data_IF_807676965357
#
_entry.id   IF_807676965357
#
_cell.length_a   1.000
_cell.length_b   1.000
_cell.length_c   1.000
_cell.angle_alpha   90.00
_cell.angle_beta   90.00
_cell.angle_gamma   90.00
#
_symmetry.space_group_name_H-M   'P 1'
#
loop_
_entity.id
_entity.type
_entity.pdbx_description
1 polymer ?
#
# COMPACT_ATOMS: atom_id res chain seq x y z
N UNK A 1 -3.41 58.91 -24.07
CA UNK A 1 -2.52 57.30 -24.27
C UNK A 1 -3.05 56.92 -23.40
N UNK A 2 -3.31 55.55 -23.27
CA UNK A 2 -4.60 55.02 -22.29
C UNK A 2 -3.21 53.44 -22.68
N UNK A 3 -2.57 53.33 -21.70
CA UNK A 3 -1.71 51.64 -21.54
C UNK A 3 -3.10 50.32 -20.93
N UNK A 4 -3.26 50.07 -21.93
CA UNK A 4 -3.92 48.62 -21.66
C UNK A 4 -2.94 47.66 -20.90
N UNK A 5 -3.72 47.46 -19.78
CA UNK A 5 -3.02 46.28 -19.13
C UNK A 5 -3.35 44.80 -19.41
N UNK A 6 -2.51 44.30 -20.03
CA UNK A 6 -3.11 42.74 -20.47
C UNK A 6 -2.83 41.96 -19.02
N UNK A 7 -4.54 41.59 -18.64
CA UNK A 7 -5.14 41.11 -17.74
C UNK A 7 -4.41 39.38 -17.99
N UNK A 8 -3.09 39.14 -17.34
CA UNK A 8 -3.06 37.34 -17.43
C UNK A 8 -4.22 36.94 -16.74
N UNK A 9 -4.60 36.34 -17.87
CA UNK A 9 -5.63 34.90 -17.17
C UNK A 9 -5.20 33.76 -15.72
N UNK A 10 -6.42 33.40 -15.36
CA UNK A 10 -6.06 32.48 -14.21
C UNK A 10 -5.47 31.27 -14.73
N UNK A 11 -4.22 31.06 -15.04
CA UNK A 11 -3.68 29.54 -15.05
C UNK A 11 -5.10 28.28 -14.29
N UNK A 12 -5.55 27.71 -14.88
CA UNK A 12 -6.45 26.63 -14.59
C UNK A 12 -5.72 25.87 -13.51
N UNK A 13 -6.22 25.84 -11.78
CA UNK A 13 -5.37 24.86 -10.98
C UNK A 13 -5.55 23.51 -11.74
N UNK A 14 -3.96 22.73 -12.04
CA UNK A 14 -3.92 21.28 -12.01
C UNK A 14 -4.50 20.46 -11.14
N UNK A 15 -5.43 20.13 -10.91
CA UNK A 15 -5.79 19.05 -9.42
C UNK A 15 -5.32 18.05 -9.93
N UNK A 16 -4.26 17.85 -8.62
CA UNK A 16 -4.43 16.14 -8.47
C UNK A 16 -3.40 15.04 -9.08
N UNK A 17 -1.94 16.20 -9.79
CA UNK A 17 -1.09 15.48 -9.81
C UNK A 17 -0.06 15.14 -8.95
N UNK A 18 0.21 14.17 -8.43
CA UNK A 18 1.43 13.71 -7.54
C UNK A 18 2.45 13.72 -8.42
N UNK A 19 3.47 14.55 -8.51
CA UNK A 19 4.85 14.09 -9.10
C UNK A 19 5.43 13.67 -7.81
N UNK A 20 6.03 12.71 -8.52
CA UNK A 20 7.61 12.43 -7.19
C UNK A 20 8.87 13.18 -7.92
N UNK A 21 8.99 13.98 -7.40
CA UNK A 21 9.88 15.12 -7.22
C UNK A 21 11.41 14.80 -8.07
N UNK A 22 11.42 14.68 -9.20
CA UNK A 22 12.35 14.30 -9.87
C UNK A 22 13.33 15.67 -9.95
N UNK A 23 14.42 16.07 -9.17
CA UNK A 23 15.26 17.42 -9.15
C UNK A 23 16.06 17.92 -9.90
N UNK A 24 16.22 16.66 -10.95
CA UNK A 24 16.82 17.37 -12.26
C UNK A 24 16.38 17.02 -13.42
N UNK A 25 15.71 17.58 -14.86
CA UNK A 25 15.33 16.81 -15.98
C UNK A 25 16.84 15.95 -16.58
N UNK A 26 18.02 16.15 -16.21
CA UNK A 26 18.73 15.05 -16.91
C UNK A 26 18.68 14.29 -16.01
N UNK A 27 18.33 13.83 -15.02
CA UNK A 27 18.16 12.43 -14.73
C UNK A 27 17.33 11.33 -15.56
N UNK A 28 16.26 12.12 -15.66
CA UNK A 28 14.83 11.51 -16.75
C UNK A 28 15.46 10.93 -17.85
N UNK A 29 15.99 11.98 -18.46
CA UNK A 29 17.14 11.37 -19.92
C UNK A 29 17.76 9.95 -19.37
N UNK A 30 18.39 10.04 -18.34
CA UNK A 30 19.55 9.15 -18.54
C UNK A 30 18.42 7.62 -18.28
N UNK A 31 17.57 7.65 -17.36
CA UNK A 31 16.76 6.16 -17.69
C UNK A 31 16.06 5.46 -18.57
N UNK A 32 15.77 6.03 -19.99
CA UNK A 32 15.87 5.20 -21.06
C UNK A 32 16.84 4.70 -21.98
N UNK A 33 18.08 5.14 -21.39
CA UNK A 33 19.36 4.66 -22.40
C UNK A 33 19.88 3.54 -22.44
N UNK A 34 19.68 2.46 -23.07
CA UNK A 34 20.09 0.77 -22.63
C UNK A 34 21.34 1.01 -22.45
N UNK A 35 22.55 1.36 -23.71
CA UNK A 35 23.30 0.56 -24.04
C UNK A 35 24.97 1.15 -23.66
N UNK A 36 24.50 2.06 -22.24
CA UNK A 36 25.87 2.72 -21.50
C UNK A 36 26.19 2.29 -19.97
N UNK A 37 25.79 1.14 -19.76
CA UNK A 37 26.21 1.10 -18.31
C UNK A 37 25.88 -0.09 -17.40
N UNK A 38 25.93 -1.25 -18.37
CA UNK A 38 25.48 -2.39 -16.74
C UNK A 38 27.24 -2.16 -16.05
N UNK A 39 28.74 -2.12 -16.60
CA UNK A 39 29.95 -2.00 -15.50
C UNK A 39 29.75 -1.05 -15.13
N UNK A 40 29.35 -0.08 -15.14
CA UNK A 40 29.90 1.25 -14.16
C UNK A 40 28.79 1.44 -12.89
N UNK A 41 27.64 0.54 -13.53
CA UNK A 41 26.34 0.60 -12.32
C UNK A 41 26.74 -0.35 -11.49
N UNK A 42 27.52 -1.18 -11.70
CA UNK A 42 27.41 -2.78 -10.60
C UNK A 42 28.59 -2.24 -9.56
N UNK A 43 29.67 -1.42 -10.35
CA UNK A 43 30.80 -1.13 -9.35
C UNK A 43 30.29 0.10 -8.23
N UNK A 44 29.62 1.20 -8.62
CA UNK A 44 29.15 2.39 -8.45
C UNK A 44 27.83 1.64 -7.14
N UNK A 45 27.19 0.70 -7.43
CA UNK A 45 26.01 -0.12 -6.94
C UNK A 45 26.48 -0.89 -5.41
N UNK A 46 27.33 -1.29 -5.61
CA UNK A 46 27.78 -2.31 -4.15
C UNK A 46 28.48 -1.34 -3.31
N UNK A 47 29.18 0.07 -3.49
CA UNK A 47 29.90 1.07 -3.06
C UNK A 47 28.68 1.94 -2.14
N UNK A 48 27.33 2.16 -3.01
CA UNK A 48 26.24 2.80 -2.82
C UNK A 48 25.09 1.84 -1.74
N UNK A 49 25.23 0.80 -1.68
CA UNK A 49 24.61 -0.60 -0.88
C UNK A 49 25.81 -0.75 0.50
N UNK A 50 26.83 -0.07 0.49
CA UNK A 50 27.38 -0.04 1.86
C UNK A 50 27.47 1.35 2.47
N UNK A 51 27.36 2.05 1.68
CA UNK A 51 27.16 3.65 2.41
C UNK A 51 25.75 3.92 2.43
N UNK A 52 25.11 4.48 3.84
CA UNK A 52 24.16 5.21 4.79
C UNK A 52 23.72 5.80 3.35
N UNK A 53 22.25 5.86 3.57
CA UNK A 53 21.61 6.66 2.62
C UNK A 53 22.29 8.10 2.44
N UNK A 54 22.80 8.75 1.25
CA UNK A 54 22.66 10.09 1.48
C UNK A 54 21.67 10.54 1.64
N UNK A 55 21.16 11.38 2.51
CA UNK A 55 19.92 12.10 2.95
C UNK A 55 19.86 12.84 1.74
N UNK A 56 19.13 12.19 1.00
CA UNK A 56 18.17 13.63 0.14
C UNK A 56 18.27 14.65 1.07
N UNK A 57 18.28 15.68 0.60
CA UNK A 57 18.18 16.90 1.33
C UNK A 57 16.99 17.26 1.20
N UNK A 58 15.97 16.51 1.64
CA UNK A 58 14.48 16.83 1.72
C UNK A 58 14.69 18.67 2.09
N UNK A 59 14.19 19.10 1.63
CA UNK A 59 13.75 20.75 1.99
C UNK A 59 12.90 20.56 3.10
N UNK A 60 13.16 20.71 4.19
CA UNK A 60 11.66 20.48 5.44
C UNK A 60 10.73 21.36 4.87
N UNK A 61 9.70 21.17 4.10
CA UNK A 61 8.37 21.52 3.61
C UNK A 61 7.58 20.80 4.60
N UNK A 62 6.87 21.89 5.48
CA UNK A 62 6.25 21.46 6.23
C UNK A 62 4.83 21.00 5.74
N UNK A 63 4.33 19.58 6.53
CA UNK A 63 3.06 19.18 5.58
C UNK A 63 2.17 20.40 5.55
N UNK A 64 1.93 21.38 6.34
CA UNK A 64 1.17 22.66 5.93
C UNK A 64 1.71 23.03 4.76
N UNK A 65 3.22 23.74 4.22
CA UNK A 65 3.63 24.15 3.07
C UNK A 65 3.15 23.44 1.72
N UNK A 66 3.50 21.97 2.05
CA UNK A 66 2.94 21.17 0.55
C UNK A 66 1.88 21.15 0.45
N UNK A 67 0.82 21.00 1.31
CA UNK A 67 -0.56 20.91 1.09
C UNK A 67 -1.14 22.35 0.77
N UNK A 68 0.11 23.69 0.97
CA UNK A 68 -0.89 24.71 0.45
C UNK A 68 -0.16 24.96 -1.16
N UNK A 69 0.90 24.17 -1.28
CA UNK A 69 1.75 24.00 -2.76
C UNK A 69 0.90 23.36 -3.27
N UNK A 70 0.31 22.26 -2.96
CA UNK A 70 -0.50 21.68 -3.46
C UNK A 70 -2.13 21.50 -3.59
N UNK A 71 -2.81 22.93 -2.70
CA UNK A 71 -3.77 23.20 -2.68
C UNK A 71 -4.86 22.17 -2.29
N UNK A 72 -4.35 21.37 -1.10
CA UNK A 72 -5.04 20.75 -0.16
C UNK A 72 -5.68 20.81 0.83
N UNK A 73 -7.24 20.07 0.92
CA UNK A 73 -7.99 20.69 2.11
C UNK A 73 -7.65 19.90 3.22
N UNK A 74 -6.99 20.26 4.22
CA UNK A 74 -6.06 19.25 5.70
C UNK A 74 -7.46 19.51 6.42
N UNK A 75 -7.67 18.29 6.96
CA UNK A 75 -8.11 18.73 8.11
C UNK A 75 -8.03 19.76 9.29
N UNK A 76 -9.33 20.17 9.66
CA UNK A 76 -9.28 21.45 10.44
C UNK A 76 -9.35 21.04 12.17
N UNK A 77 -9.36 21.90 12.72
CA UNK A 77 -9.12 22.00 14.44
C UNK A 77 -9.71 20.59 14.80
N UNK A 78 -10.98 20.61 15.17
CA UNK A 78 -11.98 19.76 15.10
C UNK A 78 -12.55 18.45 14.52
N UNK A 79 -12.30 18.17 13.47
CA UNK A 79 -11.81 17.31 12.44
C UNK A 79 -10.55 16.33 12.93
N UNK A 80 -9.58 17.10 12.37
CA UNK A 80 -7.96 16.53 13.20
C UNK A 80 -8.18 15.76 14.37
N UNK A 81 -8.70 16.58 15.57
CA UNK A 81 -8.93 16.12 16.83
C UNK A 81 -9.72 14.78 16.82
N UNK A 82 -11.16 14.23 16.35
CA UNK A 82 -12.02 13.48 16.35
C UNK A 82 -11.19 12.44 15.12
N UNK A 83 -10.59 12.60 14.26
CA UNK A 83 -10.04 11.50 13.75
C UNK A 83 -8.62 10.72 14.16
N UNK A 84 -7.81 11.72 14.93
CA UNK A 84 -6.69 10.84 15.77
C UNK A 84 -7.51 10.36 17.30
N UNK A 85 -8.99 11.15 17.38
CA UNK A 85 -9.12 10.06 18.44
C UNK A 85 -9.52 8.99 18.05
N UNK A 86 -10.13 8.38 16.66
CA UNK A 86 -10.54 7.36 16.52
C UNK A 86 -9.37 6.55 15.63
N UNK A 87 -8.72 7.49 15.62
CA UNK A 87 -7.32 6.47 15.15
C UNK A 87 -6.92 6.01 16.42
N UNK A 88 -6.02 6.66 16.98
CA UNK A 88 -5.73 6.01 18.33
C UNK A 88 -6.31 5.16 19.19
N UNK A 89 -7.46 5.78 19.95
CA UNK A 89 -8.54 4.92 20.53
C UNK A 89 -9.33 3.12 20.28
N UNK A 90 -9.44 3.44 18.76
CA UNK A 90 -10.09 2.20 18.46
C UNK A 90 -9.34 1.87 17.08
N UNK A 91 -9.04 2.52 16.18
CA UNK A 91 -8.24 1.66 14.95
C UNK A 91 -6.50 1.50 15.44
N UNK A 92 -5.99 2.21 16.13
CA UNK A 92 -5.01 1.41 16.89
C UNK A 92 -5.00 -0.17 17.86
N UNK A 93 -5.91 -0.09 18.76
CA UNK A 93 -6.18 -1.42 19.44
C UNK A 93 -6.56 -2.58 18.35
N UNK A 94 -7.81 -2.39 17.83
CA UNK A 94 -7.82 -2.96 16.99
C UNK A 94 -7.27 -3.65 15.89
N UNK A 95 -6.31 -2.95 15.27
CA UNK A 95 -4.78 -3.30 14.42
C UNK A 95 -3.90 -4.22 15.41
N UNK A 96 -3.43 -3.73 16.59
CA UNK A 96 -2.69 -4.83 17.50
C UNK A 96 -3.46 -5.86 17.12
N UNK A 97 -4.52 -5.88 17.91
CA UNK A 97 -5.30 -7.28 18.37
C UNK A 97 -5.91 -7.70 17.19
N UNK A 98 -6.22 -7.68 15.59
CA UNK A 98 -6.20 -8.37 14.75
C UNK A 98 -4.48 -8.81 14.34
N UNK A 99 -3.57 -8.25 14.14
CA UNK A 99 -1.95 -8.59 13.67
C UNK A 99 -1.91 -9.96 14.88
N UNK A 100 -2.17 -10.03 16.50
CA UNK A 100 -1.43 -10.76 16.82
C UNK A 100 -2.56 -12.06 17.23
N UNK A 101 -3.99 -11.74 16.61
CA UNK A 101 -4.64 -13.28 16.28
C UNK A 101 -4.32 -13.66 14.66
N UNK A 102 -3.90 -13.25 13.92
CA UNK A 102 -3.26 -13.63 12.85
C UNK A 102 -2.32 -14.28 12.98
N UNK A 103 -1.50 -13.45 13.71
CA UNK A 103 0.43 -14.49 14.03
C UNK A 103 -0.55 -15.30 14.71
N UNK A 104 -1.23 -15.61 15.78
CA UNK A 104 -1.57 -16.85 16.42
C UNK A 104 -2.26 -18.32 15.59
N UNK A 105 -2.79 -17.28 14.40
CA UNK A 105 -3.65 -18.35 13.51
C UNK A 105 -2.35 -19.06 12.92
N UNK A 106 -1.76 -18.06 12.34
CA UNK A 106 -0.13 -19.00 11.52
C UNK A 106 0.41 -19.61 12.53
N UNK A 107 0.66 -19.37 13.45
CA UNK A 107 1.70 -20.58 14.71
C UNK A 107 0.93 -21.50 14.67
N UNK A 108 -0.21 -21.79 14.95
CA UNK A 108 -1.15 -22.91 15.45
C UNK A 108 -1.42 -23.80 13.63
N UNK A 109 -1.42 -22.98 12.88
CA UNK A 109 -1.26 -23.65 11.49
C UNK A 109 -0.27 -24.60 10.92
N UNK A 110 1.26 -23.84 11.65
CA UNK A 110 2.18 -24.71 10.89
C UNK A 110 2.09 -26.19 12.04
N UNK A 111 2.07 -26.17 13.14
CA UNK A 111 2.02 -27.60 13.45
C UNK A 111 1.19 -28.49 13.40
N UNK A 112 -0.73 -28.17 13.02
CA UNK A 112 -1.26 -28.82 12.50
C UNK A 112 -0.88 -29.72 11.18
N UNK A 113 -0.10 -28.98 10.49
CA UNK A 113 0.02 -29.94 9.26
C UNK A 113 1.54 -30.41 9.37
N UNK A 114 2.52 -30.44 10.81
CA UNK A 114 3.50 -31.39 11.03
C UNK A 114 4.50 -30.50 10.59
N UNK A 115 5.50 -30.25 11.27
CA UNK A 115 7.05 -29.37 11.23
C UNK A 115 7.10 -29.05 9.67
N UNK A 116 7.35 -29.98 8.94
CA UNK A 116 7.29 -29.59 7.31
C UNK A 116 6.40 -29.41 6.36
N UNK A 117 5.25 -29.77 6.84
CA UNK A 117 4.16 -30.29 6.40
C UNK A 117 3.35 -29.02 5.66
N UNK A 118 3.93 -27.32 6.63
CA UNK A 118 2.87 -26.54 6.28
C UNK A 118 3.88 -25.94 5.11
N UNK A 119 4.94 -25.55 5.38
CA UNK A 119 6.12 -25.35 4.51
C UNK A 119 6.03 -26.05 2.76
N UNK A 120 6.10 -27.10 2.91
CA UNK A 120 5.49 -27.83 1.78
C UNK A 120 4.85 -27.95 1.35
N UNK A 121 3.22 -27.40 1.92
CA UNK A 121 1.89 -27.42 1.26
C UNK A 121 2.11 -26.69 -0.47
N UNK A 122 1.76 -26.93 -1.25
CA UNK A 122 1.55 -26.07 -2.19
C UNK A 122 1.61 -24.54 -2.25
N UNK A 123 0.29 -24.07 -1.78
CA UNK A 123 0.16 -22.69 -1.06
C UNK A 123 1.37 -22.19 -1.03
N UNK A 124 2.00 -22.20 0.17
CA UNK A 124 3.07 -22.08 0.70
C UNK A 124 4.32 -22.19 0.00
N UNK A 125 4.65 -23.45 -0.25
CA UNK A 125 5.84 -23.35 -1.02
C UNK A 125 5.67 -22.23 -2.39
N UNK A 126 5.00 -22.70 -3.34
CA UNK A 126 4.91 -21.72 -4.73
C UNK A 126 4.83 -20.46 -4.33
N UNK A 127 4.11 -20.17 -3.03
CA UNK A 127 4.05 -18.33 -3.31
C UNK A 127 4.92 -17.88 -2.57
N UNK A 128 5.62 -18.64 -2.04
CA UNK A 128 6.82 -18.51 -1.79
C UNK A 128 8.09 -18.12 -2.38
N UNK A 129 8.32 -18.90 -3.80
CA UNK A 129 8.57 -18.35 -4.84
C UNK A 129 8.43 -17.28 -5.12
N UNK A 130 6.99 -17.07 -5.58
CA UNK A 130 6.65 -15.72 -5.88
C UNK A 130 7.41 -15.01 -5.51
N UNK A 131 7.18 -14.46 -3.90
CA UNK A 131 7.56 -13.88 -3.09
C UNK A 131 9.32 -13.59 -3.90
N UNK A 132 10.13 -14.84 -3.47
CA UNK A 132 11.55 -14.69 -3.75
C UNK A 132 11.86 -14.28 -4.98
N UNK A 133 11.19 -14.81 -6.21
CA UNK A 133 11.32 -14.02 -7.53
C UNK A 133 11.00 -12.41 -7.62
N UNK A 134 9.65 -11.85 -6.61
CA UNK A 134 10.25 -10.34 -6.46
C UNK A 134 10.91 -9.91 -5.58
N UNK A 135 11.31 -10.24 -4.91
CA UNK A 135 12.51 -9.99 -4.12
C UNK A 135 13.97 -9.48 -4.49
N UNK A 136 13.88 -10.45 -5.75
CA UNK A 136 15.43 -10.82 -6.66
C UNK A 136 15.22 -10.20 -7.23
N UNK A 137 13.93 -9.97 -8.19
CA UNK A 137 14.04 -8.72 -9.55
C UNK A 137 13.81 -7.30 -8.75
N UNK A 138 13.49 -6.73 -7.72
CA UNK A 138 13.45 -5.87 -6.89
C UNK A 138 14.98 -5.59 -6.45
N UNK A 139 16.06 -6.61 -5.99
CA UNK A 139 17.23 -5.98 -5.45
C UNK A 139 18.27 -5.70 -6.65
N UNK A 140 18.03 -6.82 -7.90
CA UNK A 140 18.87 -6.67 -8.60
C UNK A 140 18.73 -5.14 -9.96
N UNK A 141 17.44 -4.57 -9.29
CA UNK A 141 17.00 -3.47 -10.09
C UNK A 141 16.56 -3.43 -11.40
N UNK A 142 16.73 -5.22 -11.58
CA UNK A 142 16.35 -5.21 -13.66
C UNK A 142 15.53 -4.36 -14.44
N UNK A 143 14.11 -4.57 -13.74
CA UNK A 143 12.86 -3.97 -14.47
C UNK A 143 12.08 -2.61 -13.55
N UNK A 144 13.52 -1.96 -12.74
CA UNK A 144 12.83 -1.06 -11.89
C UNK A 144 11.85 0.44 -12.47
N UNK A 145 12.72 0.78 -14.07
CA UNK A 145 11.53 1.29 -14.36
C UNK A 145 9.90 1.07 -14.92
N UNK A 146 10.03 -0.31 -14.90
CA UNK A 146 8.83 -0.84 -15.65
C UNK A 146 8.07 -1.26 -13.94
N UNK A 147 8.41 -1.68 -13.39
CA UNK A 147 7.98 -1.98 -12.52
C UNK A 147 7.28 -0.37 -11.06
N UNK A 148 7.78 0.37 -11.46
CA UNK A 148 7.05 1.95 -11.19
C UNK A 148 5.90 2.01 -11.97
N UNK A 149 6.17 2.25 -13.46
CA UNK A 149 5.16 2.43 -13.98
C UNK A 149 4.11 1.10 -14.11
N UNK A 150 4.43 -0.08 -13.70
CA UNK A 150 3.55 -0.97 -13.56
C UNK A 150 2.40 -0.58 -12.51
N UNK A 151 3.25 -0.12 -11.04
CA UNK A 151 2.34 0.34 -10.10
C UNK A 151 1.75 1.61 -10.15
N UNK A 152 2.37 2.50 -10.75
CA UNK A 152 1.37 3.86 -11.04
C UNK A 152 0.24 3.31 -12.12
N UNK A 153 0.42 2.48 -12.65
CA UNK A 153 -1.18 2.54 -13.69
C UNK A 153 -1.80 1.23 -12.90
N UNK A 154 -1.28 0.42 -11.63
CA UNK A 154 -2.48 -0.42 -11.03
C UNK A 154 -2.62 0.65 -10.02
N UNK A 155 -2.06 1.12 -9.41
CA UNK A 155 -2.87 2.59 -8.61
C UNK A 155 -3.96 3.71 -9.28
N UNK A 156 -4.05 4.14 -9.91
CA UNK A 156 -4.36 4.95 -10.90
C UNK A 156 -5.87 3.96 -11.55
N UNK A 157 -5.34 2.67 -11.92
CA UNK A 157 -6.73 1.55 -12.21
C UNK A 157 -7.38 1.59 -10.80
N UNK A 158 -6.99 1.18 -9.85
CA UNK A 158 -7.43 0.84 -8.61
C UNK A 158 -8.57 2.57 -8.27
N UNK A 159 -8.47 3.71 -8.42
CA UNK A 159 -8.93 4.48 -8.16
C UNK A 159 -9.78 4.90 -8.96
N UNK A 160 -9.94 4.51 -10.54
CA UNK A 160 -11.08 4.48 -11.65
C UNK A 160 -11.77 3.38 -11.13
N UNK A 161 -11.71 2.26 -10.68
CA UNK A 161 -12.51 0.88 -10.55
C UNK A 161 -13.45 1.28 -9.11
N UNK A 162 -12.10 1.96 -8.04
CA UNK A 162 -13.16 2.63 -7.02
C UNK A 162 -14.29 3.70 -7.14
N UNK A 163 -14.22 4.40 -8.09
CA UNK A 163 -15.18 5.49 -8.81
C UNK A 163 -16.15 4.66 -8.94
N UNK A 164 -15.72 3.99 -9.69
CA UNK A 164 -17.47 2.80 -10.39
C UNK A 164 -17.77 2.52 -9.53
N UNK A 165 -16.86 1.67 -8.13
CA UNK A 165 -17.87 1.15 -7.31
C UNK A 165 -18.49 1.65 -6.60
N UNK A 166 -18.39 3.22 -6.63
CA UNK A 166 -18.91 4.29 -5.84
C UNK A 166 -20.11 5.17 -6.37
N UNK A 167 -20.16 4.56 -7.44
CA UNK A 167 -21.24 5.65 -8.29
C UNK A 167 -20.77 6.15 -9.25
N UNK A 168 -19.68 6.72 -9.22
CA UNK A 168 -19.11 8.25 -9.57
C UNK A 168 -18.35 7.68 -11.01
N UNK A 169 -17.97 9.36 -11.56
CA UNK A 169 -17.40 9.32 -13.00
C UNK A 169 -16.51 9.78 -12.84
N UNK A 170 -15.67 8.88 -14.08
CA UNK A 170 -14.07 9.47 -14.05
C UNK A 170 -14.42 10.53 -15.29
N UNK A 171 -13.51 11.27 -14.81
CA UNK A 171 -13.85 12.73 -16.37
C UNK A 171 -12.72 12.80 -17.00
N UNK A 172 -11.17 12.45 -16.26
CA UNK A 172 -9.91 12.22 -17.20
C UNK A 172 -9.37 11.27 -16.18
N UNK A 173 -8.48 10.84 -16.90
CA UNK A 173 -7.16 9.54 -16.46
C UNK A 173 -6.09 9.74 -17.63
N UNK A 174 -4.65 9.88 -16.58
CA UNK A 174 -3.62 9.80 -17.36
C UNK A 174 -2.73 9.33 -16.52
N UNK A 175 -2.05 8.63 -17.06
CA UNK A 175 -0.52 7.89 -16.85
C UNK A 175 0.85 8.08 -17.68
N UNK A 176 1.91 9.09 -16.93
CA UNK A 176 2.70 8.78 -17.59
C UNK A 176 3.81 8.44 -16.42
N UNK A 177 5.61 8.47 -17.49
CA UNK A 177 6.42 8.11 -16.77
C UNK A 177 6.96 8.81 -15.30
N UNK A 178 6.11 10.07 -15.02
CA UNK A 178 6.42 11.09 -13.97
C UNK A 178 5.59 10.78 -13.05
N UNK A 179 3.87 10.41 -13.20
CA UNK A 179 3.05 9.52 -12.38
C UNK A 179 1.59 10.16 -12.94
N UNK A 180 0.71 9.66 -12.62
CA UNK A 180 -0.44 9.67 -13.02
C UNK A 180 -1.85 10.35 -12.09
N UNK A 181 -3.00 10.51 -12.84
CA UNK A 181 -4.07 11.23 -11.74
C UNK A 181 -4.88 10.66 -12.77
N UNK A 182 -6.26 10.40 -12.03
CA UNK A 182 -7.39 10.44 -11.72
C UNK A 182 -8.41 11.48 -11.53
N UNK A 183 -9.29 12.03 -12.85
CA UNK A 183 -9.96 13.06 -11.88
C UNK A 183 -11.63 12.71 -12.36
N UNK A 184 -12.07 12.85 -10.73
CA UNK A 184 -13.23 12.53 -10.55
C UNK A 184 -14.05 13.80 -9.75
N UNK A 185 -15.67 13.82 -9.73
CA UNK A 185 -16.07 14.81 -8.34
C UNK A 185 -16.55 14.06 -7.49
N UNK A 186 -16.46 12.93 -7.14
CA UNK A 186 -16.53 12.08 -6.16
C UNK A 186 -15.48 11.83 -5.31
N UNK A 187 -15.57 12.14 -3.79
CA UNK A 187 -14.16 12.35 -2.88
C UNK A 187 -14.66 11.24 -1.80
N UNK A 188 -14.67 10.01 -1.66
CA UNK A 188 -14.87 9.63 -0.23
C UNK A 188 -13.08 8.94 0.23
N UNK A 189 -13.24 8.29 1.17
CA UNK A 189 -11.94 7.64 1.80
C UNK A 189 -12.12 5.96 1.30
N UNK A 190 -12.93 5.45 0.74
CA UNK A 190 -12.77 4.30 -0.22
C UNK A 190 -11.88 4.78 -1.41
N UNK A 191 -12.60 5.59 -2.45
CA UNK A 191 -11.48 5.77 -3.21
C UNK A 191 -10.07 6.36 -3.30
N UNK A 192 -10.27 7.58 -2.16
CA UNK A 192 -8.50 7.95 -1.90
C UNK A 192 -7.98 6.57 -1.13
N UNK A 193 -8.16 5.61 -0.37
CA UNK A 193 -7.13 5.10 -0.01
C UNK A 193 -7.39 3.49 -0.57
N UNK A 194 -7.91 3.58 -1.85
CA UNK A 194 -8.28 2.02 -2.27
C UNK A 194 -7.19 1.54 -2.83
N UNK A 195 -6.44 2.41 -3.51
CA UNK A 195 -5.12 1.93 -4.16
C UNK A 195 -3.98 1.31 -3.15
N UNK A 196 -4.07 1.55 -1.64
CA UNK A 196 -2.83 1.37 -1.02
C UNK A 196 -3.36 -0.26 -0.19
N UNK A 197 -4.87 -0.64 -0.71
CA UNK A 197 -5.43 -1.74 0.10
C UNK A 197 -5.70 -2.84 -0.72
N UNK A 198 -6.14 -2.44 -1.91
CA UNK A 198 -6.68 -3.47 -3.27
C UNK A 198 -5.25 -3.95 -3.69
N UNK A 199 -4.88 -5.17 -3.71
CA UNK A 199 -3.42 -5.74 -4.31
C UNK A 199 -3.91 -5.65 -6.38
N UNK A 200 -4.47 -4.94 -6.73
CA UNK A 200 -4.83 -4.75 -8.41
C UNK A 200 -4.71 -5.96 -8.79
N UNK A 201 -2.78 -5.81 -9.30
CA UNK A 201 -2.15 -6.85 -10.15
C UNK A 201 -2.29 -7.85 -10.01
N UNK A 202 -2.57 -8.53 -8.57
CA UNK A 202 -2.95 -9.74 -7.78
C UNK A 202 -4.09 -10.28 -8.04
N UNK A 203 -5.39 -9.57 -8.03
CA UNK A 203 -6.56 -9.67 -8.36
C UNK A 203 -6.87 -10.22 -10.34
N UNK A 204 -5.48 -9.30 -11.23
CA UNK A 204 -6.14 -9.47 -12.47
C UNK A 204 -5.33 -11.02 -12.49
N UNK A 205 -3.96 -11.02 -11.86
CA UNK A 205 -3.40 -12.51 -12.30
C UNK A 205 -4.38 -13.28 -12.06
N UNK A 206 -5.14 -13.84 -10.48
CA UNK A 206 -5.27 -14.73 -9.92
C UNK A 206 -7.15 -14.68 -11.15
N UNK A 207 -7.52 -13.56 -11.55
CA UNK A 207 -8.95 -13.87 -12.33
C UNK A 207 -8.59 -13.98 -13.67
N UNK A 208 -7.29 -14.09 -14.34
CA UNK A 208 -6.44 -14.40 -15.74
C UNK A 208 -6.28 -16.02 -15.61
N UNK A 209 -5.84 -15.84 -14.73
CA UNK A 209 -5.64 -17.77 -14.65
C UNK A 209 -6.55 -18.58 -14.18
N UNK A 210 -7.48 -17.91 -13.50
CA UNK A 210 -8.53 -18.56 -13.00
C UNK A 210 -9.68 -19.04 -14.48
N UNK A 211 -9.51 -18.07 -15.24
CA UNK A 211 -10.18 -17.62 -16.81
C UNK A 211 -9.79 -18.21 -17.53
N UNK A 212 -8.36 -18.62 -17.82
CA UNK A 212 -7.89 -19.47 -18.76
C UNK A 212 -7.95 -21.04 -18.05
N UNK A 213 -8.10 -21.40 -17.10
CA UNK A 213 -7.87 -22.84 -16.63
C UNK A 213 -9.27 -23.31 -16.84
N UNK A 214 -10.54 -21.87 -16.74
CA UNK A 214 -11.83 -22.20 -16.89
C UNK A 214 -12.18 -22.94 -18.39
N UNK A 215 -11.29 -21.64 -19.24
CA UNK A 215 -11.68 -22.37 -20.39
C UNK A 215 -10.70 -23.46 -21.34
N UNK A 216 -9.72 -23.66 -21.00
CA UNK A 216 -8.28 -24.64 -21.04
C UNK A 216 -7.59 -25.31 -19.88
N UNK A 217 -8.07 -25.99 -19.49
CA UNK A 217 -7.66 -26.82 -18.05
C UNK A 217 -6.32 -27.19 -18.44
N UNK A 218 -5.07 -26.97 -17.75
CA UNK A 218 -3.63 -26.97 -17.83
C UNK A 218 -2.97 -27.44 -16.71
N UNK A 219 -1.79 -28.42 -17.06
CA UNK A 219 -1.10 -29.26 -15.87
C UNK A 219 -0.19 -28.09 -15.06
N UNK A 220 -0.38 -28.19 -13.65
CA UNK A 220 0.62 -27.09 -13.10
C UNK A 220 -0.23 -25.57 -13.00
N UNK A 221 -1.54 -25.61 -13.33
CA UNK A 221 -2.27 -24.20 -12.81
C UNK A 221 -2.23 -23.85 -11.41
N UNK A 222 -2.24 -24.85 -10.42
CA UNK A 222 -1.74 -24.48 -9.14
C UNK A 222 -0.82 -23.30 -8.95
N UNK A 223 0.37 -23.91 -9.31
CA UNK A 223 1.54 -23.41 -9.34
C UNK A 223 2.00 -22.14 -9.50
N UNK A 224 1.24 -22.11 -10.83
CA UNK A 224 1.46 -20.66 -11.28
C UNK A 224 0.60 -19.60 -10.96
N UNK A 225 -0.64 -19.83 -10.11
CA UNK A 225 -1.63 -19.59 -9.30
C UNK A 225 -0.74 -19.18 -8.04
N UNK A 226 -0.49 -19.96 -7.23
CA UNK A 226 0.22 -19.67 -6.08
C UNK A 226 1.10 -18.88 -6.42
N UNK A 227 2.25 -18.54 -7.14
CA UNK A 227 3.75 -18.11 -7.48
C UNK A 227 3.26 -16.69 -7.94
N UNK A 228 2.35 -16.61 -8.80
CA UNK A 228 1.57 -15.37 -9.08
C UNK A 228 0.79 -14.56 -7.69
N UNK A 229 0.50 -14.79 -7.19
CA UNK A 229 0.03 -14.39 -5.98
C UNK A 229 0.88 -13.85 -4.43
N UNK A 230 2.00 -14.95 -4.77
CA UNK A 230 3.12 -14.36 -3.59
C UNK A 230 4.20 -13.25 -4.53
N UNK A 231 3.96 -13.86 -5.79
CA UNK A 231 4.46 -12.11 -6.21
C UNK A 231 3.93 -10.46 -6.12
N UNK A 232 2.98 -10.99 -6.71
CA UNK A 232 1.97 -9.37 -7.21
C UNK A 232 1.74 -9.12 -5.65
N UNK A 233 1.37 -9.78 -4.24
CA UNK A 233 1.23 -9.79 -3.20
C UNK A 233 1.93 -8.87 -2.64
N UNK A 234 3.18 -9.80 -2.29
CA UNK A 234 4.84 -8.92 -2.10
C UNK A 234 4.86 -7.46 -2.98
N UNK A 235 4.79 -7.47 -4.26
CA UNK A 235 4.57 -6.27 -5.70
C UNK A 235 3.97 -5.31 -4.71
N UNK A 236 2.50 -5.59 -4.53
CA UNK A 236 1.42 -4.40 -3.65
C UNK A 236 2.03 -4.45 -2.17
N UNK A 237 2.18 -5.08 -1.32
CA UNK A 237 3.08 -4.74 -0.01
C UNK A 237 4.27 -3.59 -0.05
N UNK A 238 5.36 -4.05 -0.89
CA UNK A 238 6.18 -3.49 -1.36
C UNK A 238 5.95 -1.72 -1.20
N UNK A 239 5.62 -1.76 -2.54
CA UNK A 239 5.44 -0.22 -3.35
C UNK A 239 4.25 0.39 -2.21
N UNK A 240 3.33 -0.20 -1.57
CA UNK A 240 2.11 0.39 -0.61
C UNK A 240 3.42 1.18 0.31
N UNK A 241 4.39 0.05 1.27
CA UNK A 241 4.75 0.55 2.17
C UNK A 241 5.96 1.92 1.35
N UNK A 242 6.36 1.31 0.67
CA UNK A 242 7.35 2.48 0.11
C UNK A 242 6.75 3.55 -0.54
N UNK A 243 5.16 3.86 -0.74
CA UNK A 243 5.30 5.27 -1.01
C UNK A 243 4.30 5.71 -0.09
N UNK A 244 3.93 5.45 1.28
CA UNK A 244 3.32 5.60 2.38
C UNK A 244 3.95 6.80 2.96
N UNK A 245 4.96 6.82 3.29
CA UNK A 245 6.14 7.90 3.81
C UNK A 245 6.52 8.73 3.67
N UNK A 246 5.84 8.87 1.59
CA UNK A 246 6.07 10.08 1.12
C UNK A 246 4.59 11.30 1.12
N UNK A 247 4.47 12.29 1.31
CA UNK A 247 3.24 12.68 1.33
C UNK A 247 2.34 12.80 0.31
N UNK A 248 1.39 11.89 0.12
CA UNK A 248 0.39 11.35 -0.58
C UNK A 248 -0.96 12.17 -0.07
N UNK A 249 -1.28 13.44 -1.08
CA UNK A 249 -2.14 13.77 -1.11
C UNK A 249 -3.20 13.01 -0.77
N UNK A 250 -3.88 12.09 -0.88
CA UNK A 250 -5.06 11.09 -0.48
C UNK A 250 -4.73 10.61 0.51
N UNK A 251 -3.73 10.55 1.45
CA UNK A 251 -3.94 10.48 2.71
C UNK A 251 -3.40 11.14 3.70
N UNK A 252 -3.26 12.83 3.36
CA UNK A 252 -2.89 14.07 3.72
C UNK A 252 -4.46 14.35 4.09
N UNK A 253 -5.41 14.64 3.22
CA UNK A 253 -6.77 14.76 3.19
C UNK A 253 -7.15 14.38 3.91
N UNK A 254 -7.18 12.91 4.21
CA UNK A 254 -8.11 12.19 4.94
C UNK A 254 -7.81 11.75 6.72
N UNK A 255 -6.32 12.16 6.74
CA UNK A 255 -5.33 12.51 7.80
C UNK A 255 -4.81 11.36 8.13
N UNK A 256 -3.28 11.40 7.91
CA UNK A 256 -2.20 10.42 7.57
C UNK A 256 -2.04 9.44 8.58
N UNK A 257 -2.25 9.08 9.96
CA UNK A 257 -2.77 8.32 10.89
C UNK A 257 -3.71 7.78 10.75
N UNK A 258 -4.79 8.17 10.54
CA UNK A 258 -5.95 7.61 10.12
C UNK A 258 -5.71 6.48 8.93
N UNK A 259 -5.26 6.93 7.88
CA UNK A 259 -5.49 6.57 6.54
C UNK A 259 -4.49 5.45 6.69
N UNK A 260 -3.68 5.65 7.19
CA UNK A 260 -2.42 4.41 7.69
C UNK A 260 -2.79 3.19 8.61
N UNK A 261 -4.01 3.59 9.35
CA UNK A 261 -4.43 2.29 10.25
C UNK A 261 -5.58 1.55 9.58
N UNK A 262 -6.03 2.59 8.99
CA UNK A 262 -7.63 2.16 7.66
C UNK A 262 -6.95 1.19 6.58
N UNK A 263 -5.62 1.61 6.32
CA UNK A 263 -4.44 0.92 4.91
C UNK A 263 -4.57 -0.87 5.97
N UNK A 264 -3.65 -0.15 6.87
CA UNK A 264 -3.37 -1.69 7.32
C UNK A 264 -4.44 -2.46 7.84
N UNK A 265 -5.52 -2.17 8.31
CA UNK A 265 -7.05 -3.02 8.66
C UNK A 265 -7.49 -3.71 7.14
N UNK A 266 -7.62 -3.01 6.40
CA UNK A 266 -7.84 -3.46 5.45
C UNK A 266 -6.95 -4.26 4.69
N UNK A 267 -5.80 -4.51 4.77
CA UNK A 267 -4.92 -5.28 4.20
C UNK A 267 -4.56 -6.41 5.13
N UNK A 268 -4.82 -6.40 6.18
CA UNK A 268 -4.88 -7.50 6.84
C UNK A 268 -6.33 -8.12 6.68
N UNK A 269 -7.33 -7.61 6.76
CA UNK A 269 -8.47 -8.43 5.94
C UNK A 269 -8.75 -9.06 4.87
N UNK A 270 -8.13 -8.51 3.95
CA UNK A 270 -7.95 -9.12 2.76
C UNK A 270 -6.69 -10.19 2.86
N UNK A 271 -5.72 -9.92 3.41
CA UNK A 271 -5.23 -11.41 3.82
C UNK A 271 -5.80 -12.47 4.53
N UNK A 272 -6.64 -11.84 5.44
CA UNK A 272 -7.31 -13.37 5.92
C UNK A 272 -8.62 -13.87 5.03
N UNK A 273 -9.16 -13.09 4.21
CA UNK A 273 -9.57 -14.06 3.61
C UNK A 273 -9.00 -14.28 2.16
N UNK A 274 -7.58 -14.36 1.91
CA UNK A 274 -6.74 -15.17 1.27
C UNK A 274 -6.23 -16.35 1.62
N UNK A 275 -5.72 -16.05 2.88
CA UNK A 275 -5.47 -17.58 3.93
C UNK A 275 -6.24 -18.15 4.04
N UNK A 276 -7.80 -18.24 4.42
CA UNK A 276 -8.95 -19.02 4.51
C UNK A 276 -9.29 -19.70 2.91
N UNK A 277 -8.94 -18.77 1.81
CA UNK A 277 -9.03 -19.69 0.30
C UNK A 277 -8.25 -20.25 0.25
N UNK A 278 -6.56 -20.41 0.81
CA UNK A 278 -6.33 -21.19 0.74
C UNK A 278 -5.86 -22.20 1.61
N UNK A 279 -7.08 -22.43 2.46
CA UNK A 279 -7.23 -22.96 3.32
C UNK A 279 -5.85 -23.30 4.48
N UNK A 280 -5.26 -22.21 5.07
CA UNK A 280 -4.42 -21.78 6.31
C UNK A 280 -4.90 -21.53 7.10
N UNK A 281 -5.65 -20.62 7.05
CA UNK A 281 -6.78 -20.23 8.34
C UNK A 281 -8.44 -20.66 8.50
N UNK A 282 -8.72 -20.91 9.57
CA UNK A 282 -10.03 -20.67 9.60
C UNK A 282 -11.07 -19.47 10.12
N UNK A 283 -12.06 -18.88 9.91
CA UNK A 283 -12.64 -17.47 10.13
C UNK A 283 -12.84 -17.56 11.49
N UNK A 284 -13.33 -19.06 12.14
CA UNK A 284 -13.70 -19.51 13.58
C UNK A 284 -12.69 -19.34 14.52
N UNK A 285 -11.78 -20.04 14.00
CA UNK A 285 -10.41 -20.35 14.86
C UNK A 285 -9.88 -18.58 15.25
N UNK A 286 -9.77 -17.93 14.21
CA UNK A 286 -9.30 -16.39 13.79
C UNK A 286 -9.82 -15.43 15.07
N UNK A 287 -11.62 -15.47 15.04
CA UNK A 287 -12.53 -14.74 15.90
C UNK A 287 -12.43 -15.26 17.09
N UNK A 288 -12.08 -17.15 17.86
CA UNK A 288 -11.85 -17.13 18.70
C UNK A 288 -10.60 -16.60 19.66
N UNK A 289 -9.66 -16.12 18.46
CA UNK A 289 -7.91 -15.81 19.07
C UNK A 289 -8.25 -13.91 19.23
N UNK A 290 -8.84 -13.24 18.58
CA UNK A 290 -9.85 -11.97 18.05
C UNK A 290 -10.55 -11.94 19.24
N UNK A 291 -11.25 -12.33 20.37
CA UNK A 291 -11.71 -12.32 21.17
C UNK A 291 -11.21 -12.28 22.22
N UNK A 292 -10.50 -13.34 22.56
CA UNK A 292 -9.08 -13.38 23.37
C UNK A 292 -8.39 -12.68 23.79
N UNK A 293 -7.68 -12.36 22.47
CA UNK A 293 -7.01 -11.17 22.60
C UNK A 293 -7.72 -9.82 22.90
N UNK A 294 -9.36 -9.56 22.56
CA UNK A 294 -9.59 -8.33 22.82
C UNK A 294 -9.80 -8.22 24.81
N UNK A 295 -10.40 -9.77 25.48
CA UNK A 295 -10.37 -9.98 26.65
C UNK A 295 -9.33 -9.30 27.09
N UNK A 296 -8.07 -9.92 26.82
CA UNK A 296 -7.16 -10.07 27.67
C UNK A 296 -6.91 -8.05 27.49
N UNK A 297 -6.71 -7.51 26.42
CA UNK A 297 -6.17 -5.88 26.63
C UNK A 297 -7.63 -5.18 27.32
N UNK A 298 -8.25 -5.47 27.47
CA UNK A 298 -9.89 -4.66 28.54
C UNK A 298 -9.24 -5.63 29.90
N UNK A 299 -8.94 -6.86 30.03
CA UNK A 299 -8.47 -6.98 31.66
C UNK A 299 -7.33 -6.75 31.89
N UNK A 300 -6.28 -5.76 31.33
CA UNK A 300 -5.18 -5.11 31.37
C UNK A 300 -5.82 -3.55 31.72
N UNK A 301 -6.73 -3.24 31.14
CA UNK A 301 -7.11 -1.95 30.90
C UNK A 301 -7.68 -1.82 32.82
N UNK A 302 -8.42 -2.60 32.41
CA UNK A 302 -9.44 -2.65 33.57
C UNK A 302 -8.35 -2.66 35.17
N UNK A 303 -7.31 -3.80 35.13
CA UNK A 303 -6.44 -4.03 36.44
C UNK A 303 -5.41 -2.44 36.11
N UNK A 304 -5.15 -2.08 35.16
CA UNK A 304 -4.55 -1.09 35.55
C UNK A 304 -5.05 0.69 35.86
N UNK A 305 -6.51 0.79 35.31
CA UNK A 305 -7.54 2.12 35.81
C UNK A 305 -7.44 1.25 37.38
N UNK A 306 -7.84 0.13 37.79
CA UNK A 306 -8.16 -0.05 39.46
C UNK A 306 -6.31 0.49 40.20
N UNK A 307 -5.29 -0.06 39.51
CA UNK A 307 -3.92 0.26 40.45
C UNK A 307 -4.40 1.87 40.39
N UNK A 308 -4.40 2.87 39.35
CA UNK A 308 -4.33 3.90 39.26
C UNK A 308 -5.27 4.53 40.17
N UNK A 309 -6.47 4.15 40.34
CA UNK A 309 -7.51 4.60 41.67
C UNK A 309 -6.81 4.51 43.29
N UNK A 310 -6.24 3.41 43.07
CA UNK A 310 -5.69 2.68 44.25
C UNK A 310 -4.78 3.57 44.93
N UNK A 311 -3.89 4.36 44.03
CA UNK A 311 -2.58 5.50 44.25
C UNK A 311 -3.86 6.79 44.24
N UNK A 312 -4.58 6.87 43.77
CA UNK A 312 -5.01 8.36 43.90
C UNK A 312 -6.09 8.47 45.22
N UNK A 313 -6.28 7.46 46.32
CA UNK A 313 -7.25 7.27 47.23
C UNK A 313 -5.93 7.38 48.44
#
# INVERSE_FOLDING_TARGET
>A
MATRRHRKQPQEPEFGSWRVPVDKPEEAEHIFNPSMRLRRRLKGRIANLMAAPRSIQHRTVTQEQYAEEMQLNLPGGWERAWRVALAVCVLLPLSVVMVYALVMQLYRAAPALGEWGFWMSDPVWFSSMGVLAFVAITIMKLLEPLMVYVYVLGHELTHAVAIFMSFGTVKDFKIDAEGGYVETESDNMFIALSPYFVPFWMLVWMGVLWLVNFIAPFEGYEAWFYAGFGFWWSFHVYWTLWIMPREQPDMLEKGALLSALVILLMNIGILLVILRLFNVITFSGYARDLLACAQSVWDLFRDLAAALMSLAA
#
